data_IF_098336167972
#
_entry.id   IF_098336167972
#
_cell.length_a   1.000
_cell.length_b   1.000
_cell.length_c   1.000
_cell.angle_alpha   90.00
_cell.angle_beta   90.00
_cell.angle_gamma   90.00
#
_symmetry.space_group_name_H-M   'P 1'
#
loop_
_entity.id
_entity.type
_entity.pdbx_description
1 polymer ?
#
# COMPACT_ATOMS: atom_id res chain seq x y z
N UNK A 1 32.00 11.82 -19.61
CA UNK A 1 31.33 10.98 -19.30
C UNK A 1 30.79 10.30 -19.10
N UNK A 2 30.94 9.99 -18.77
CA UNK A 2 30.57 9.86 -18.55
C UNK A 2 29.59 9.80 -18.25
N UNK A 3 29.37 9.23 -17.91
CA UNK A 3 28.75 9.38 -17.62
C UNK A 3 27.52 9.57 -17.34
N UNK A 4 27.74 9.82 -16.89
CA UNK A 4 27.04 9.65 -17.05
C UNK A 4 25.88 9.47 -17.06
N UNK A 5 25.72 9.47 -17.50
CA UNK A 5 25.11 9.48 -17.08
C UNK A 5 24.51 8.45 -16.70
N UNK A 6 24.31 8.36 -16.42
CA UNK A 6 23.65 8.37 -15.82
C UNK A 6 22.77 8.40 -15.44
N UNK A 7 22.72 8.68 -15.36
CA UNK A 7 22.12 9.03 -14.96
C UNK A 7 21.01 8.72 -14.99
N UNK A 8 20.83 8.47 -15.33
CA UNK A 8 19.75 8.24 -15.43
C UNK A 8 18.76 7.83 -14.71
N UNK A 9 19.33 8.01 -14.87
CA UNK A 9 18.39 7.80 -14.80
C UNK A 9 17.24 7.83 -14.07
N UNK A 10 17.23 7.91 -13.93
CA UNK A 10 16.44 8.13 -13.40
C UNK A 10 15.61 8.81 -13.28
N UNK A 11 15.96 8.43 -13.67
CA UNK A 11 15.13 8.72 -13.22
C UNK A 11 14.31 8.88 -13.15
N UNK A 12 14.18 8.84 -11.95
CA UNK A 12 13.12 9.19 -11.93
C UNK A 12 12.36 9.47 -11.79
N UNK A 13 12.52 9.34 -12.01
CA UNK A 13 11.68 9.67 -12.14
C UNK A 13 10.51 10.00 -12.62
N UNK A 14 10.36 10.07 -12.88
CA UNK A 14 9.10 10.09 -13.03
C UNK A 14 8.51 9.46 -12.27
N UNK A 15 8.14 9.19 -11.62
CA UNK A 15 7.12 8.89 -10.57
C UNK A 15 6.46 9.49 -10.20
N UNK A 16 7.11 10.69 -10.38
CA UNK A 16 6.05 11.68 -9.69
C UNK A 16 4.91 11.90 -10.50
N UNK A 17 4.54 11.62 -11.23
CA UNK A 17 2.86 11.75 -11.72
C UNK A 17 1.49 11.01 -10.94
N UNK A 18 2.10 10.22 -10.19
CA UNK A 18 1.44 9.09 -9.27
C UNK A 18 0.92 10.11 -7.71
N UNK A 19 1.23 11.03 -7.58
CA UNK A 19 1.30 11.66 -6.37
C UNK A 19 0.03 12.71 -6.59
N UNK A 20 -0.89 12.74 -7.27
CA UNK A 20 -2.06 13.64 -7.52
C UNK A 20 -3.35 12.30 -6.91
N UNK A 21 -4.15 12.91 -5.97
CA UNK A 21 -5.45 12.23 -5.89
C UNK A 21 -5.53 10.96 -5.22
N UNK A 22 -4.62 11.29 -4.03
CA UNK A 22 -4.63 10.74 -3.07
C UNK A 22 -4.15 9.35 -3.37
N UNK A 23 -3.09 8.87 -4.29
CA UNK A 23 -2.60 8.05 -4.77
C UNK A 23 -0.76 7.91 -4.39
N UNK A 24 -0.66 6.93 -3.18
CA UNK A 24 0.93 6.86 -3.27
C UNK A 24 1.44 6.04 -4.07
N UNK A 25 2.71 6.72 -4.46
CA UNK A 25 3.86 5.92 -4.77
C UNK A 25 4.68 4.70 -3.64
N UNK A 26 5.27 3.45 -4.55
CA UNK A 26 6.29 3.22 -2.93
C UNK A 26 7.12 3.45 -3.50
N UNK A 27 8.27 3.50 -2.42
CA UNK A 27 10.01 3.98 -2.39
C UNK A 27 9.98 2.35 -2.68
N UNK A 28 11.22 2.53 -3.34
CA UNK A 28 12.45 1.28 -3.13
C UNK A 28 12.51 0.82 -1.42
N UNK A 29 12.07 1.63 -0.52
CA UNK A 29 12.94 1.24 0.94
C UNK A 29 11.13 0.60 1.26
N UNK A 30 10.64 0.61 0.72
CA UNK A 30 8.76 -0.34 1.36
C UNK A 30 7.85 0.28 0.96
N UNK A 31 6.71 0.06 1.12
CA UNK A 31 5.17 0.62 0.79
C UNK A 31 4.77 0.60 2.48
N UNK A 32 3.98 0.93 2.58
CA UNK A 32 2.89 1.60 3.79
C UNK A 32 2.17 2.69 3.52
N UNK A 33 0.72 1.58 4.39
CA UNK A 33 -0.54 2.64 4.26
C UNK A 33 -0.87 2.49 5.75
N UNK A 34 -1.21 3.37 6.52
CA UNK A 34 -2.05 4.23 7.64
C UNK A 34 -2.66 3.70 8.08
N UNK A 35 -3.39 2.63 8.95
CA UNK A 35 -4.81 2.34 9.82
C UNK A 35 -5.56 2.78 10.64
N UNK A 36 -6.18 4.01 10.48
CA UNK A 36 -7.15 4.70 11.64
C UNK A 36 -8.63 4.75 10.82
N UNK A 37 -9.13 5.08 12.06
CA UNK A 37 -10.38 5.50 12.06
C UNK A 37 -11.50 6.55 11.03
N UNK A 38 -11.90 6.33 9.99
CA UNK A 38 -11.82 4.58 9.38
C UNK A 38 -11.66 5.00 7.90
N UNK A 39 -10.57 4.59 7.89
CA UNK A 39 -9.84 4.78 6.47
C UNK A 39 -8.39 3.79 6.68
N UNK A 40 -7.85 3.81 5.26
CA UNK A 40 -6.31 3.31 4.97
C UNK A 40 -5.91 4.27 4.45
N UNK A 41 -4.93 4.87 4.50
CA UNK A 41 -4.00 5.90 3.73
C UNK A 41 -2.50 5.25 3.66
N UNK A 42 -2.05 5.64 2.04
CA UNK A 42 -3.20 6.20 1.45
C UNK A 42 -4.20 4.96 0.79
N UNK A 43 -5.26 5.43 0.72
CA UNK A 43 -6.71 4.58 -0.17
C UNK A 43 -6.04 3.74 -1.48
N UNK A 44 -5.16 4.18 -2.33
CA UNK A 44 -4.70 3.52 -3.17
C UNK A 44 -2.97 3.90 -3.01
N UNK A 45 -2.56 2.67 -3.34
CA UNK A 45 -1.41 2.64 -3.21
C UNK A 45 -0.68 1.53 -4.55
N UNK A 46 0.25 2.30 -5.16
CA UNK A 46 1.14 1.92 -6.19
C UNK A 46 2.32 1.36 -6.18
N UNK A 47 2.78 0.23 -6.27
CA UNK A 47 3.85 -0.49 -5.95
C UNK A 47 4.14 -1.58 -7.43
N UNK A 48 5.72 -2.26 -7.31
CA UNK A 48 6.21 -3.10 -7.81
C UNK A 48 5.89 -4.67 -7.87
N UNK A 49 6.10 -5.16 -8.67
CA UNK A 49 5.83 -6.41 -8.67
C UNK A 49 7.01 -7.26 -7.39
N UNK A 50 6.98 -7.77 -6.62
CA UNK A 50 7.91 -8.07 -5.09
C UNK A 50 8.20 -7.21 -4.23
N UNK A 51 7.27 -6.15 -4.11
CA UNK A 51 7.49 -5.38 -2.91
C UNK A 51 6.55 -5.78 -1.64
N UNK A 52 7.13 -5.42 -0.88
CA UNK A 52 6.04 -5.60 0.44
C UNK A 52 5.30 -4.78 0.70
N UNK A 53 4.11 -4.51 1.31
CA UNK A 53 3.37 -3.30 1.71
C UNK A 53 3.02 -3.84 3.33
N UNK A 54 3.40 -2.87 4.24
CA UNK A 54 2.82 -3.10 5.17
C UNK A 54 1.83 -1.67 5.76
N UNK A 55 0.79 -2.67 6.60
CA UNK A 55 -0.19 -1.86 7.01
C UNK A 55 0.06 -1.66 8.56
N UNK A 56 0.27 -0.42 9.09
CA UNK A 56 0.13 0.04 10.62
C UNK A 56 -0.73 0.37 11.18
N UNK A 57 -1.02 0.10 12.05
CA UNK A 57 -2.22 0.84 12.76
C UNK A 57 -2.00 2.05 13.76
N UNK A 58 -2.68 2.76 13.65
CA UNK A 58 -2.67 4.56 14.22
C UNK A 58 -3.81 3.98 15.40
N UNK A 59 -4.75 3.63 14.80
CA UNK A 59 -6.31 4.12 16.32
C UNK A 59 -6.93 3.09 15.68
N UNK A 60 -8.09 2.55 16.92
CA UNK A 60 -8.86 1.83 16.15
C UNK A 60 -9.05 0.61 16.41
N UNK A 61 -9.38 -0.46 16.01
CA UNK A 61 -9.57 -1.36 15.43
C UNK A 61 -9.90 -2.35 14.25
N UNK A 62 -8.89 -2.71 13.63
CA UNK A 62 -9.33 -2.89 12.28
C UNK A 62 -9.14 -4.28 11.38
N UNK A 63 -9.07 -4.84 10.38
CA UNK A 63 -8.61 -5.60 9.83
C UNK A 63 -7.92 -5.17 8.21
N UNK A 64 -7.24 -6.16 8.23
CA UNK A 64 -6.65 -5.88 6.07
C UNK A 64 -6.97 -7.23 5.45
N UNK A 65 -8.49 -7.21 4.87
CA UNK A 65 -8.55 -8.24 4.35
C UNK A 65 -9.07 -8.29 2.73
N UNK A 66 -7.90 -9.11 2.41
CA UNK A 66 -8.43 -9.40 0.71
C UNK A 66 -8.78 -10.45 0.80
N UNK A 67 -9.89 -10.59 -0.12
CA UNK A 67 -10.14 -12.02 -0.95
C UNK A 67 -9.43 -12.57 -2.08
N UNK A 68 -8.24 -11.59 -2.74
CA UNK A 68 -7.71 -12.79 -3.39
C UNK A 68 -6.43 -12.61 -3.01
N UNK A 69 -6.09 -14.34 -2.34
CA UNK A 69 -5.21 -14.63 -1.68
C UNK A 69 -5.35 -14.83 -0.46
N UNK A 70 -6.45 -14.86 -0.15
CA UNK A 70 -7.27 -15.60 1.81
C UNK A 70 -6.36 -14.64 2.25
N UNK A 71 -6.36 -13.44 2.69
CA UNK A 71 -5.51 -12.52 3.29
C UNK A 71 -6.08 -12.31 3.87
N UNK A 72 -6.30 -12.06 5.56
CA UNK A 72 -6.78 -11.60 6.94
C UNK A 72 -6.12 -11.34 7.60
N UNK A 73 -5.64 -10.18 8.25
CA UNK A 73 -5.01 -9.89 9.46
C UNK A 73 -5.64 -8.53 9.86
N UNK A 74 -5.66 -8.92 11.49
CA UNK A 74 -6.25 -8.14 12.73
C UNK A 74 -5.12 -7.24 12.89
N UNK A 75 -5.55 -5.20 13.15
CA UNK A 75 -4.58 -4.96 13.08
C UNK A 75 -5.41 -3.99 14.74
N UNK A 76 -4.47 -3.77 15.63
CA UNK A 76 -5.16 -3.05 17.02
C UNK A 76 -3.96 -2.65 17.72
N UNK A 77 -3.77 -2.08 19.11
CA UNK A 77 -2.76 -1.89 19.86
C UNK A 77 -1.43 -2.92 19.96
N UNK A 78 -2.58 -4.11 20.25
CA UNK A 78 -1.66 -5.01 20.50
C UNK A 78 -0.70 -5.91 18.97
N UNK A 79 -1.64 -5.67 17.99
CA UNK A 79 -1.14 -6.35 16.90
C UNK A 79 -1.23 -5.26 15.67
N UNK A 80 -0.04 -4.18 15.84
CA UNK A 80 -0.01 -3.20 15.38
C UNK A 80 0.67 -3.13 13.72
N UNK A 81 0.99 -3.99 13.03
CA UNK A 81 1.41 -4.05 11.99
C UNK A 81 0.78 -5.99 11.27
N UNK A 82 0.72 -5.23 9.83
CA UNK A 82 0.36 -6.42 9.37
C UNK A 82 1.00 -6.40 7.93
N UNK A 83 1.68 -7.49 7.09
CA UNK A 83 2.66 -6.73 6.31
C UNK A 83 1.74 -8.52 4.46
N UNK A 84 2.33 -8.04 3.69
CA UNK A 84 2.31 -8.69 2.21
C UNK A 84 3.07 -8.25 1.57
N UNK A 85 3.48 -8.89 0.84
CA UNK A 85 4.86 -9.10 -0.77
C UNK A 85 3.57 -9.65 -1.67
N UNK A 86 3.48 -8.73 -2.57
CA UNK A 86 2.58 -8.77 -3.99
C UNK A 86 3.64 -9.19 -5.21
N UNK A 87 3.78 -10.39 -5.83
CA UNK A 87 4.61 -10.98 -6.48
C UNK A 87 3.67 -11.33 -7.92
N UNK A 88 2.39 -10.65 -8.21
CA UNK A 88 1.76 -10.71 -9.25
C UNK A 88 1.26 -8.94 -9.44
N UNK A 89 0.87 -8.76 -11.00
CA UNK A 89 0.74 -7.27 -11.35
C UNK A 89 -0.77 -7.23 -11.16
N UNK A 90 -1.44 -6.42 -11.03
CA UNK A 90 -2.81 -6.30 -11.05
C UNK A 90 -3.36 -5.39 -10.21
N UNK A 91 -4.37 -5.39 -9.63
CA UNK A 91 -5.13 -4.54 -9.07
C UNK A 91 -5.96 -5.60 -7.49
N UNK A 92 -5.26 -5.23 -6.30
CA UNK A 92 -6.06 -5.76 -5.30
C UNK A 92 -6.57 -5.05 -4.24
N UNK A 93 -8.02 -5.42 -4.41
CA UNK A 93 -8.78 -5.08 -3.20
C UNK A 93 -8.85 -5.36 -1.68
N UNK A 94 -9.12 -4.19 -0.76
CA UNK A 94 -8.94 -4.91 0.49
C UNK A 94 -9.75 -3.95 1.48
N UNK A 95 -10.60 -4.86 1.92
CA UNK A 95 -11.59 -4.11 3.05
C UNK A 95 -11.22 -4.01 4.93
N UNK A 96 -11.34 -3.05 5.97
CA UNK A 96 -11.67 -3.16 7.10
C UNK A 96 -13.04 -4.33 7.22
N UNK A 97 -12.98 -4.94 7.65
CA UNK A 97 -14.55 -6.54 8.24
C UNK A 97 -14.75 -5.68 8.95
N UNK A 98 -15.05 -4.70 10.06
CA UNK A 98 -15.82 -4.13 11.36
C UNK A 98 -15.67 -2.78 10.94
N UNK A 99 -15.98 -2.13 9.22
CA UNK A 99 -16.32 -0.86 9.55
C UNK A 99 -15.92 -0.73 7.84
N UNK A 100 -16.87 -2.00 7.01
CA UNK A 100 -17.01 -1.72 5.71
C UNK A 100 -18.50 -0.57 5.41
N UNK A 101 -19.15 -0.74 6.13
CA UNK A 101 -20.30 -0.09 6.42
C UNK A 101 -20.06 1.89 6.16
N UNK A 102 -18.97 2.15 6.61
CA UNK A 102 -18.33 3.09 6.94
C UNK A 102 -17.60 3.39 5.85
N UNK A 103 -17.24 2.76 4.84
CA UNK A 103 -16.31 2.60 3.19
C UNK A 103 -15.07 2.28 3.67
N UNK A 104 -14.30 1.94 4.83
CA UNK A 104 -13.36 1.83 5.11
C UNK A 104 -12.60 0.58 4.36
N UNK A 105 -12.35 0.88 2.75
CA UNK A 105 -11.46 -0.08 2.19
C UNK A 105 -10.52 0.89 1.50
N UNK A 106 -9.35 0.26 0.74
CA UNK A 106 -8.36 0.57 -0.09
C UNK A 106 -7.92 -0.62 -1.44
N UNK A 107 -7.01 -0.36 -1.40
CA UNK A 107 -6.70 -1.30 -3.10
C UNK A 107 -5.01 -0.79 -3.14
N UNK A 108 -4.66 -1.92 -3.28
CA UNK A 108 -2.92 -1.99 -4.11
C UNK A 108 -2.93 -2.42 -5.67
N UNK A 109 -2.52 -1.32 -6.23
CA UNK A 109 -1.76 -2.07 -7.26
C UNK A 109 -0.98 -2.21 -7.91
N UNK A 110 -0.42 -3.50 -8.39
CA UNK A 110 0.89 -3.69 -8.65
C UNK A 110 1.41 -3.96 -10.26
N UNK A 111 2.28 -2.95 -10.26
CA UNK A 111 2.70 -3.38 -11.77
C UNK A 111 3.91 -3.95 -12.12
#
# INVERSE_FOLDING_TARGET
>A
MGRLTRVRRMGAITVVAALALGVGVAQAGGAKVSASNYSFKPKTLTIQKGQKVTWKWVNGRHTVTFKQGSFDKTLSKGHPRASRTFKKAGTFKYVCRFHTALGMRGKVVVQ
#
